data_IF_476555429616
#
_entry.id   IF_476555429616
#
_cell.length_a   1.000
_cell.length_b   1.000
_cell.length_c   1.000
_cell.angle_alpha   90.00
_cell.angle_beta   90.00
_cell.angle_gamma   90.00
#
_symmetry.space_group_name_H-M   'P 1'
#
loop_
_entity.id
_entity.type
_entity.pdbx_description
1 polymer ?
#
# COMPACT_ATOMS: atom_id res chain seq x y z
N UNK A 1 -22.69 54.74 -27.39
CA UNK A 1 -22.10 54.40 -26.05
C UNK A 1 -22.38 53.09 -26.10
N UNK A 2 -21.57 52.01 -26.32
CA UNK A 2 -21.63 50.53 -25.71
C UNK A 2 -21.41 50.08 -24.85
N UNK A 3 -21.50 49.40 -23.97
CA UNK A 3 -21.05 48.66 -23.01
C UNK A 3 -20.91 47.37 -23.43
N UNK A 4 -20.24 46.57 -23.97
CA UNK A 4 -19.96 45.02 -23.84
C UNK A 4 -19.80 44.54 -22.76
N UNK A 5 -20.70 43.06 -22.51
CA UNK A 5 -20.54 42.58 -21.13
C UNK A 5 -19.23 41.34 -20.95
N UNK A 6 -18.43 41.69 -20.04
CA UNK A 6 -17.18 40.83 -19.41
C UNK A 6 -17.82 39.50 -19.73
N UNK A 7 -16.47 38.60 -20.08
CA UNK A 7 -16.18 36.87 -20.36
C UNK A 7 -16.24 36.46 -19.09
N UNK A 8 -16.99 35.89 -19.13
CA UNK A 8 -17.44 34.80 -17.51
C UNK A 8 -16.46 33.74 -17.40
N UNK A 9 -15.77 33.75 -16.53
CA UNK A 9 -14.69 32.76 -16.22
C UNK A 9 -14.96 31.57 -16.67
N UNK A 10 -14.20 30.89 -17.45
CA UNK A 10 -14.26 29.46 -17.60
C UNK A 10 -14.54 28.83 -16.93
N UNK A 11 -15.22 27.26 -16.38
CA UNK A 11 -15.20 26.82 -15.58
C UNK A 11 -13.42 25.81 -15.81
N UNK A 12 -12.90 26.57 -15.02
CA UNK A 12 -11.41 25.64 -14.66
C UNK A 12 -11.57 24.70 -13.87
N UNK A 13 -11.41 23.40 -14.08
CA UNK A 13 -10.80 22.44 -12.99
C UNK A 13 -11.36 22.52 -11.85
N UNK A 14 -12.52 21.50 -11.83
CA UNK A 14 -12.62 20.44 -10.71
C UNK A 14 -11.95 19.25 -11.05
N UNK A 15 -10.35 18.97 -11.24
CA UNK A 15 -9.40 18.27 -11.53
C UNK A 15 -9.33 17.45 -10.12
N UNK A 16 -10.65 16.98 -9.29
CA UNK A 16 -10.99 16.45 -7.34
C UNK A 16 -11.19 14.85 -7.54
N UNK A 17 -11.71 13.95 -8.65
CA UNK A 17 -12.45 13.07 -8.69
C UNK A 17 -11.55 12.35 -9.96
N UNK A 18 -10.35 11.91 -9.05
CA UNK A 18 -9.75 10.90 -9.97
C UNK A 18 -9.75 9.64 -10.56
N UNK A 19 -10.62 9.96 -11.47
CA UNK A 19 -10.56 8.52 -12.41
C UNK A 19 -9.44 8.04 -12.99
N UNK A 20 -8.27 7.88 -12.25
CA UNK A 20 -7.15 6.99 -12.90
C UNK A 20 -7.81 5.30 -13.11
N UNK A 21 -7.47 5.66 -14.48
CA UNK A 21 -7.44 4.09 -15.34
C UNK A 21 -7.34 2.84 -13.81
N UNK A 22 -8.72 1.71 -13.63
CA UNK A 22 -7.98 0.73 -12.73
C UNK A 22 -6.37 0.07 -13.50
N UNK A 23 -6.19 -0.15 -14.24
CA UNK A 23 -4.99 -0.26 -14.54
C UNK A 23 -3.41 0.53 -14.61
N UNK A 24 -3.90 1.65 -14.38
CA UNK A 24 -2.53 2.53 -14.27
C UNK A 24 -2.76 2.45 -12.00
N UNK A 25 -3.85 2.77 -11.65
CA UNK A 25 -3.26 2.53 -10.14
C UNK A 25 -2.72 1.06 -9.52
N UNK A 26 -3.06 0.01 -10.61
CA UNK A 26 -2.75 -1.04 -10.07
C UNK A 26 -1.47 -1.34 -10.64
N UNK A 27 -0.54 -0.93 -12.12
CA UNK A 27 0.57 -0.24 -11.47
C UNK A 27 1.46 0.71 -11.32
N UNK A 28 0.91 1.44 -10.28
CA UNK A 28 1.24 2.49 -9.45
C UNK A 28 1.31 1.44 -8.04
N UNK A 29 0.33 0.81 -8.06
CA UNK A 29 0.57 0.12 -6.13
C UNK A 29 1.67 -1.23 -5.95
N UNK A 30 2.13 -1.80 -7.69
CA UNK A 30 3.00 -2.47 -8.11
C UNK A 30 4.34 -2.09 -7.58
N UNK A 31 4.57 -0.85 -8.41
CA UNK A 31 5.59 0.43 -7.84
C UNK A 31 5.88 0.17 -7.12
N UNK A 32 4.88 1.02 -6.12
CA UNK A 32 5.21 1.23 -4.68
C UNK A 32 5.47 -0.09 -3.77
N UNK A 33 4.82 -0.85 -3.62
CA UNK A 33 4.81 -2.58 -3.30
C UNK A 33 6.53 -3.01 -3.24
N UNK A 34 7.07 -2.47 -4.62
CA UNK A 34 8.30 -2.97 -5.07
C UNK A 34 8.91 -2.35 -4.70
N UNK A 35 9.16 -0.90 -4.79
CA UNK A 35 9.87 0.30 -3.51
C UNK A 35 9.74 -0.22 -2.00
N UNK A 36 8.74 -0.26 -1.65
CA UNK A 36 8.29 -0.92 -0.03
C UNK A 36 9.67 -2.19 0.42
N UNK A 37 9.47 -2.80 -0.67
CA UNK A 37 10.01 -4.62 -0.80
C UNK A 37 11.71 -4.21 -0.70
N UNK A 38 12.21 -3.32 -1.84
CA UNK A 38 13.13 -2.82 -1.44
C UNK A 38 13.97 -1.95 -0.26
N UNK A 39 13.48 -1.25 0.33
CA UNK A 39 13.78 -0.61 1.23
C UNK A 39 13.63 -1.15 2.53
N UNK A 40 12.73 -2.20 2.54
CA UNK A 40 12.98 -3.36 3.65
C UNK A 40 13.79 -4.14 3.85
N UNK A 41 14.67 -4.52 2.39
CA UNK A 41 15.49 -5.34 2.05
C UNK A 41 17.12 -4.13 2.10
N UNK A 42 17.50 -3.33 1.84
CA UNK A 42 18.08 -2.23 2.48
C UNK A 42 18.06 -1.62 4.17
N UNK A 43 17.15 -2.03 4.79
CA UNK A 43 17.23 -1.39 6.40
C UNK A 43 16.54 0.21 6.25
N UNK A 44 15.95 0.11 5.25
CA UNK A 44 15.59 1.64 5.03
C UNK A 44 13.93 1.75 6.00
N UNK A 45 13.50 1.28 7.02
CA UNK A 45 12.61 1.07 7.53
C UNK A 45 11.08 1.95 7.74
N UNK A 46 12.13 3.65 7.73
CA UNK A 46 10.93 4.35 7.48
C UNK A 46 10.46 4.58 6.62
N UNK A 47 11.51 4.86 5.48
CA UNK A 47 11.20 5.08 4.10
C UNK A 47 9.83 3.72 3.58
N UNK A 48 10.38 2.67 3.88
CA UNK A 48 9.23 1.54 3.52
C UNK A 48 7.84 1.73 4.28
N UNK A 49 8.04 1.94 5.47
CA UNK A 49 6.65 2.32 5.78
C UNK A 49 5.73 3.79 5.08
N UNK A 50 6.50 4.21 5.11
CA UNK A 50 5.75 5.53 4.08
C UNK A 50 5.43 4.96 2.67
N UNK A 51 5.79 4.31 1.71
CA UNK A 51 5.87 3.82 0.70
C UNK A 51 4.45 2.98 0.65
N UNK A 52 4.67 2.01 1.85
CA UNK A 52 3.38 0.80 1.83
C UNK A 52 2.27 1.43 2.35
N UNK A 53 2.33 2.54 3.14
CA UNK A 53 1.53 3.41 3.63
C UNK A 53 0.76 4.28 2.57
N UNK A 54 0.76 4.26 1.50
CA UNK A 54 0.69 4.79 -0.01
C UNK A 54 -0.25 3.95 -0.42
N UNK A 55 0.60 2.76 -0.68
CA UNK A 55 0.04 1.82 -1.16
C UNK A 55 -0.82 1.42 -0.68
N UNK A 56 -0.79 1.11 0.48
CA UNK A 56 -2.27 0.96 1.39
C UNK A 56 -2.97 1.84 0.87
N UNK A 57 -3.16 3.23 1.47
CA UNK A 57 -3.92 4.49 0.91
C UNK A 57 -4.82 3.79 -0.26
N UNK A 58 -3.91 3.54 -1.28
CA UNK A 58 -4.64 3.33 -2.90
C UNK A 58 -5.21 2.28 -3.06
N UNK A 59 -5.02 1.11 -2.06
CA UNK A 59 -5.45 -0.03 -2.07
C UNK A 59 -5.77 -0.45 -0.48
N UNK A 60 -6.56 -0.82 0.24
CA UNK A 60 -6.55 -1.52 1.53
C UNK A 60 -6.71 -2.50 1.59
N UNK A 61 -7.03 -3.32 0.35
CA UNK A 61 -7.08 -4.57 0.40
C UNK A 61 -6.01 -5.29 -0.50
N UNK A 62 -5.09 -4.44 -1.36
CA UNK A 62 -3.98 -5.17 -1.68
C UNK A 62 -3.32 -6.20 -0.73
N UNK A 63 -3.47 -7.34 -1.20
CA UNK A 63 -2.94 -8.65 -0.67
C UNK A 63 -1.01 -8.57 -0.42
N UNK A 64 -0.31 -8.21 -1.30
CA UNK A 64 1.48 -7.69 -1.64
C UNK A 64 1.20 -6.74 -0.71
N UNK A 65 0.52 -6.04 -0.63
CA UNK A 65 1.05 -4.58 -0.01
C UNK A 65 0.79 -5.17 2.20
N UNK A 66 0.11 -6.14 2.17
CA UNK A 66 -0.15 -6.78 3.87
C UNK A 66 0.97 -7.58 4.06
N UNK A 67 1.20 -8.73 3.11
CA UNK A 67 2.58 -9.64 3.20
C UNK A 67 3.69 -8.76 3.04
N UNK A 68 3.92 -7.28 2.40
CA UNK A 68 5.12 -6.64 2.20
C UNK A 68 4.95 -5.97 4.17
N UNK A 69 4.10 -5.16 4.82
CA UNK A 69 3.73 -4.82 6.05
C UNK A 69 4.25 -5.93 7.60
N UNK A 70 3.60 -7.15 7.00
CA UNK A 70 3.97 -7.91 8.25
C UNK A 70 5.67 -8.06 8.22
N UNK A 71 6.46 -8.47 6.87
CA UNK A 71 7.65 -8.23 6.30
C UNK A 71 8.58 -6.96 7.43
N UNK A 72 8.11 -6.11 6.88
CA UNK A 72 8.69 -4.71 7.88
C UNK A 72 8.18 -4.38 9.13
N UNK A 73 7.06 -5.42 9.88
CA UNK A 73 6.94 -5.61 11.38
C UNK A 73 7.77 -6.25 12.12
N UNK A 74 8.59 -7.36 11.05
CA UNK A 74 9.50 -8.22 11.82
C UNK A 74 10.95 -7.62 11.70
N UNK A 75 11.33 -6.63 10.69
CA UNK A 75 12.45 -6.15 10.65
C UNK A 75 12.84 -5.10 11.85
N UNK A 76 11.78 -4.39 12.20
CA UNK A 76 11.39 -3.55 13.13
C UNK A 76 11.62 -4.14 15.03
N UNK A 77 11.39 -5.81 15.03
CA UNK A 77 11.20 -6.68 16.00
C UNK A 77 9.82 -6.56 16.04
N UNK A 78 8.69 -5.59 15.76
CA UNK A 78 7.50 -6.20 15.80
C UNK A 78 6.82 -7.62 15.37
N UNK A 79 7.05 -8.55 16.48
CA UNK A 79 6.95 -10.11 15.83
C UNK A 79 5.48 -9.99 15.75
N UNK A 80 4.67 -9.46 16.99
CA UNK A 80 3.04 -9.60 17.07
C UNK A 80 2.61 -8.80 16.72
N UNK A 81 2.96 -7.93 15.82
CA UNK A 81 2.22 -7.17 14.76
C UNK A 81 2.24 -8.14 13.62
N UNK A 82 3.17 -8.43 12.97
CA UNK A 82 3.48 -9.28 11.80
C UNK A 82 2.77 -10.61 12.04
N UNK A 83 2.21 -11.46 12.87
CA UNK A 83 1.67 -12.42 13.39
C UNK A 83 0.23 -11.87 13.10
N UNK A 84 0.07 -10.88 13.61
CA UNK A 84 -1.59 -10.37 13.50
C UNK A 84 -1.52 -10.54 12.15
N UNK A 85 -0.73 -9.64 11.69
CA UNK A 85 -1.64 -9.50 9.81
C UNK A 85 -1.41 -10.74 9.21
N UNK A 86 -0.30 -11.34 9.34
CA UNK A 86 -0.41 -13.02 8.95
C UNK A 86 -1.80 -13.56 9.02
N UNK A 87 -1.77 -13.74 10.58
CA UNK A 87 -2.97 -14.80 10.93
C UNK A 87 -4.76 -13.95 10.21
N UNK A 88 -4.65 -12.67 10.08
CA UNK A 88 -5.75 -11.92 9.23
C UNK A 88 -5.75 -12.50 7.88
N UNK A 89 -4.94 -12.47 7.21
CA UNK A 89 -4.66 -12.91 5.59
C UNK A 89 -4.73 -14.13 5.57
N UNK A 90 -4.89 -15.11 6.35
CA UNK A 90 -4.87 -16.57 6.63
C UNK A 90 -7.02 -16.53 7.33
N UNK A 91 -7.35 -15.79 7.63
CA UNK A 91 -8.57 -15.75 7.94
C UNK A 91 -9.76 -15.40 6.52
N UNK A 92 -8.61 -14.55 6.21
CA UNK A 92 -9.62 -14.06 5.11
C UNK A 92 -9.11 -15.26 3.25
N UNK A 93 -8.25 -15.82 3.52
CA UNK A 93 -8.28 -17.04 2.73
C UNK A 93 -7.21 -16.39 1.47
N UNK A 94 -6.74 -14.95 2.02
CA UNK A 94 -5.92 -14.41 0.70
C UNK A 94 -4.51 -14.44 1.51
N UNK A 95 -3.85 -15.63 2.41
CA UNK A 95 -2.54 -15.38 2.45
C UNK A 95 -1.52 -16.31 1.35
N UNK A 96 -0.67 -15.38 0.68
CA UNK A 96 -0.04 -16.01 -0.01
C UNK A 96 1.14 -17.48 0.68
N UNK A 97 2.11 -18.46 -0.69
CA UNK A 97 2.30 -19.43 0.37
C UNK A 97 3.54 -19.37 0.73
N UNK A 98 4.44 -18.15 0.43
CA UNK A 98 5.10 -17.39 1.13
C UNK A 98 5.12 -16.43 2.59
N UNK A 99 3.40 -16.25 2.61
CA UNK A 99 3.68 -15.70 3.80
C UNK A 99 3.04 -16.55 5.03
N UNK A 100 2.24 -17.68 4.20
CA UNK A 100 1.92 -18.88 5.54
C UNK A 100 3.02 -19.92 5.87
N UNK A 101 4.48 -19.67 4.90
CA UNK A 101 5.16 -20.14 5.59
C UNK A 101 6.15 -19.23 6.24
N UNK A 102 6.21 -18.36 6.65
CA UNK A 102 6.17 -17.37 7.49
C UNK A 102 5.43 -17.04 9.12
N UNK A 103 4.36 -17.16 8.69
CA UNK A 103 3.34 -17.46 9.56
C UNK A 103 3.77 -18.50 10.84
N UNK A 104 4.01 -20.15 9.84
CA UNK A 104 4.53 -21.00 10.58
C UNK A 104 5.64 -21.01 11.51
N UNK A 105 6.68 -20.23 10.37
CA UNK A 105 7.49 -20.28 11.21
C UNK A 105 7.69 -19.20 12.67
N UNK A 106 7.45 -18.27 12.12
CA UNK A 106 6.48 -17.30 13.56
C UNK A 106 6.24 -17.80 14.56
N UNK A 107 4.98 -19.08 14.34
CA UNK A 107 4.24 -19.55 15.26
C UNK A 107 4.95 -20.69 16.22
N UNK A 108 6.52 -21.17 15.78
CA UNK A 108 6.97 -22.04 16.61
C UNK A 108 8.35 -21.73 17.03
N UNK A 109 8.75 -20.71 16.87
CA UNK A 109 9.42 -20.13 17.73
C UNK A 109 9.12 -19.12 18.81
N UNK A 110 8.27 -18.98 19.39
CA UNK A 110 7.41 -19.13 20.45
C UNK A 110 7.24 -19.49 22.12
#
# INVERSE_FOLDING_TARGET
MTAEPLPRPSPQSTKDSNGEDPAEQSRDIALLNSLGAFYIAYGQLDQARHVLALAHWRNPADITTFGLTARLSLKRGDRDRAVSILRMMKRRGELPQRDAQLLARLSRSG
#
